data_IF_241297335209
#
_entry.id   IF_241297335209
#
_cell.length_a   1.000
_cell.length_b   1.000
_cell.length_c   1.000
_cell.angle_alpha   90.00
_cell.angle_beta   90.00
_cell.angle_gamma   90.00
#
_symmetry.space_group_name_H-M   'P 1'
#
loop_
_entity.id
_entity.type
_entity.pdbx_description
1 polymer ?
#
# COMPACT_ATOMS: atom_id res chain seq x y z
N UNK A 1 23.89 -22.57 -20.98
CA UNK A 1 23.25 -23.02 -20.78
C UNK A 1 23.26 -24.08 -20.42
N UNK A 2 23.12 -23.81 -20.31
CA UNK A 2 22.79 -24.15 -19.92
C UNK A 2 22.81 -25.42 -19.69
N UNK A 3 22.68 -25.45 -20.14
CA UNK A 3 22.39 -26.68 -19.86
C UNK A 3 22.17 -27.27 -19.59
N UNK A 4 22.56 -27.66 -19.50
CA UNK A 4 22.43 -27.71 -19.91
C UNK A 4 22.44 -29.13 -19.52
N UNK A 5 23.28 -29.30 -19.05
CA UNK A 5 23.49 -29.76 -18.93
C UNK A 5 23.50 -30.89 -18.34
N UNK A 6 23.89 -31.27 -18.37
CA UNK A 6 23.87 -32.38 -18.16
C UNK A 6 22.81 -33.00 -17.96
N UNK A 7 22.32 -33.52 -18.16
CA UNK A 7 21.41 -34.16 -17.78
C UNK A 7 21.36 -35.32 -18.15
N UNK A 8 22.21 -35.72 -17.56
CA UNK A 8 21.85 -36.60 -17.75
C UNK A 8 20.89 -37.82 -17.21
N UNK A 9 21.17 -37.69 -16.27
CA UNK A 9 19.94 -37.93 -15.58
C UNK A 9 19.12 -36.95 -15.52
N UNK A 10 19.83 -36.58 -16.43
CA UNK A 10 18.51 -35.66 -16.93
C UNK A 10 18.07 -34.75 -16.18
N UNK A 11 18.24 -35.01 -15.08
CA UNK A 11 16.97 -34.12 -14.11
C UNK A 11 17.88 -33.20 -13.97
N UNK A 12 17.23 -32.04 -14.81
CA UNK A 12 17.84 -30.53 -14.44
C UNK A 12 16.35 -29.77 -13.73
N UNK A 13 16.41 -29.36 -13.10
CA UNK A 13 15.17 -28.91 -12.11
C UNK A 13 15.30 -26.94 -12.68
N UNK A 14 14.73 -26.77 -13.01
CA UNK A 14 15.12 -24.77 -13.47
C UNK A 14 13.77 -24.70 -12.69
N UNK A 15 14.03 -22.79 -11.91
CA UNK A 15 12.69 -22.17 -11.73
C UNK A 15 12.73 -21.20 -12.44
N UNK A 16 11.30 -20.27 -12.70
CA UNK A 16 11.60 -19.24 -13.33
C UNK A 16 11.06 -18.26 -12.71
N UNK A 17 11.33 -16.51 -12.89
CA UNK A 17 10.25 -16.08 -12.18
C UNK A 17 9.95 -15.38 -12.93
N UNK A 18 8.70 -14.82 -12.97
CA UNK A 18 8.23 -13.93 -13.45
C UNK A 18 6.98 -12.77 -12.66
N UNK A 19 7.43 -11.37 -12.69
CA UNK A 19 6.70 -10.84 -11.49
C UNK A 19 5.84 -10.36 -12.44
N UNK A 20 4.28 -9.99 -11.75
CA UNK A 20 2.96 -9.61 -12.13
C UNK A 20 2.36 -9.48 -11.43
N UNK A 21 1.80 -7.93 -11.29
CA UNK A 21 0.54 -7.74 -10.27
C UNK A 21 -0.51 -7.57 -11.21
N UNK A 22 -1.96 -7.48 -10.02
CA UNK A 22 -3.04 -7.08 -10.30
C UNK A 22 -3.24 -5.89 -9.99
N UNK A 23 -3.70 -4.77 -10.27
CA UNK A 23 -4.10 -3.39 -10.02
C UNK A 23 -5.32 -3.32 -8.81
N UNK A 24 -5.00 -2.80 -7.79
CA UNK A 24 -6.00 -2.65 -6.79
C UNK A 24 -6.71 -1.64 -6.22
N UNK A 25 -7.83 -1.32 -6.75
CA UNK A 25 -8.65 0.03 -6.40
C UNK A 25 -9.32 0.02 -5.09
N UNK A 26 -9.57 0.98 -4.39
CA UNK A 26 -10.72 1.56 -3.52
C UNK A 26 -11.52 2.15 -3.84
N UNK A 27 -12.79 2.07 -3.92
CA UNK A 27 -14.19 3.18 -4.37
C UNK A 27 -14.51 3.94 -2.80
N UNK A 28 -14.45 4.71 -3.16
CA UNK A 28 -14.94 6.65 -1.98
C UNK A 28 -14.74 7.45 -2.76
N UNK A 29 -16.09 8.44 -1.93
CA UNK A 29 -16.17 9.39 -1.96
C UNK A 29 -16.08 10.03 -3.83
N UNK A 30 -17.22 8.84 -4.35
CA UNK A 30 -17.86 8.81 -5.69
C UNK A 30 -16.26 8.72 -7.18
N UNK A 31 -15.06 8.38 -6.10
CA UNK A 31 -14.19 7.93 -6.87
C UNK A 31 -13.76 7.01 -7.11
N UNK A 32 -12.15 6.47 -7.59
CA UNK A 32 -11.77 5.39 -7.70
C UNK A 32 -10.58 5.46 -7.83
N UNK A 33 -10.08 5.19 -6.38
CA UNK A 33 -8.46 5.39 -6.15
C UNK A 33 -7.78 3.76 -6.27
N UNK A 34 -6.58 3.92 -7.46
CA UNK A 34 -5.68 3.06 -7.90
C UNK A 34 -4.63 2.97 -6.23
N UNK A 35 -4.61 1.86 -5.75
CA UNK A 35 -3.74 1.55 -4.89
C UNK A 35 -2.25 1.80 -5.24
N UNK A 36 -1.18 2.64 -4.84
CA UNK A 36 -0.27 2.99 -5.69
C UNK A 36 1.17 1.46 -5.32
N UNK A 37 1.74 1.78 -6.28
CA UNK A 37 2.98 0.20 -6.47
C UNK A 37 3.72 0.40 -5.05
N UNK A 38 4.48 -0.08 -4.57
CA UNK A 38 4.69 -0.21 -3.56
C UNK A 38 6.33 0.32 -3.39
N UNK A 39 7.41 1.52 -4.49
CA UNK A 39 8.24 1.49 -4.33
C UNK A 39 9.05 2.10 -3.44
N UNK A 40 10.52 1.91 -3.51
CA UNK A 40 11.07 2.26 -2.21
C UNK A 40 10.32 3.77 -1.84
N UNK A 41 10.47 4.34 -2.70
CA UNK A 41 10.41 5.83 -2.09
C UNK A 41 8.74 5.90 -1.36
N UNK A 42 7.68 5.02 -2.04
CA UNK A 42 7.01 5.03 -1.71
C UNK A 42 6.31 4.76 -0.17
N UNK A 43 7.46 4.02 -0.03
CA UNK A 43 7.41 2.94 1.36
C UNK A 43 8.20 4.26 2.29
N UNK A 44 9.12 4.35 2.17
CA UNK A 44 10.08 5.26 3.10
C UNK A 44 8.85 6.62 3.16
N UNK A 45 7.76 7.45 2.46
CA UNK A 45 7.36 8.48 2.71
C UNK A 45 6.03 7.91 3.63
N UNK A 46 5.53 6.84 3.68
CA UNK A 46 4.66 6.05 4.23
C UNK A 46 4.89 6.09 5.20
N UNK A 47 6.06 4.98 5.65
CA UNK A 47 6.64 4.88 6.99
C UNK A 47 6.83 6.46 7.83
N UNK A 48 7.52 7.78 7.25
CA UNK A 48 7.65 8.65 7.77
C UNK A 48 6.05 9.35 7.88
N UNK A 49 5.37 9.51 7.26
CA UNK A 49 3.90 9.83 7.35
C UNK A 49 3.24 9.08 9.10
N UNK A 50 3.43 7.70 8.69
CA UNK A 50 3.49 7.09 9.70
C UNK A 50 3.70 7.51 11.18
N UNK A 51 4.77 7.39 11.18
CA UNK A 51 5.88 7.64 12.63
C UNK A 51 5.20 9.59 12.64
N UNK A 52 5.65 10.42 12.01
CA UNK A 52 4.07 11.70 12.19
C UNK A 52 3.62 11.81 12.91
N UNK A 53 2.31 10.99 12.20
CA UNK A 53 1.44 10.49 12.81
C UNK A 53 1.23 10.15 14.14
N UNK A 54 1.85 9.56 14.37
CA UNK A 54 2.52 9.09 16.05
C UNK A 54 2.76 9.74 17.12
N UNK A 55 3.40 10.80 16.61
CA UNK A 55 4.08 12.35 16.93
C UNK A 55 3.39 13.43 17.39
N UNK A 56 2.26 13.37 16.71
CA UNK A 56 1.43 14.65 17.16
C UNK A 56 0.66 14.09 18.43
N UNK A 57 0.67 15.84 19.21
CA UNK A 57 0.10 16.37 20.17
C UNK A 57 -1.09 16.58 20.46
N UNK A 58 -2.08 17.45 19.09
CA UNK A 58 -3.14 17.63 19.30
C UNK A 58 -3.86 16.84 18.42
N UNK A 59 -5.78 17.14 18.46
CA UNK A 59 -6.07 16.31 17.25
C UNK A 59 -5.94 17.09 15.73
N UNK A 60 -6.31 18.30 15.83
CA UNK A 60 -5.93 18.90 14.42
C UNK A 60 -4.50 18.67 14.04
N UNK A 61 -3.75 18.63 14.91
CA UNK A 61 -2.21 17.74 14.19
C UNK A 61 -2.73 16.75 13.72
N UNK A 62 -2.88 15.84 14.40
CA UNK A 62 -2.56 14.49 14.08
C UNK A 62 -3.80 14.44 12.44
N UNK A 63 -4.94 15.12 12.62
CA UNK A 63 -5.83 15.21 11.78
C UNK A 63 -5.18 15.57 10.41
N UNK A 64 -4.35 16.93 10.63
CA UNK A 64 -3.43 17.21 9.54
C UNK A 64 -2.42 16.40 9.39
N UNK A 65 -1.56 15.34 9.81
CA UNK A 65 -0.69 14.50 9.71
C UNK A 65 -1.64 13.50 8.86
N UNK A 66 -2.20 13.02 8.93
CA UNK A 66 -3.38 12.00 8.43
C UNK A 66 -3.44 12.84 6.59
N UNK A 67 -4.39 13.97 6.97
CA UNK A 67 -4.45 14.40 5.08
C UNK A 67 -3.46 13.98 4.65
N UNK A 68 -1.72 14.03 5.29
CA UNK A 68 -0.65 14.56 4.36
C UNK A 68 -0.65 12.67 3.97
N UNK A 69 -0.94 11.75 4.95
CA UNK A 69 -0.71 10.82 4.69
C UNK A 69 -1.57 10.14 3.58
N UNK A 70 -2.94 10.73 4.01
CA UNK A 70 -3.62 10.02 3.01
C UNK A 70 -3.26 10.47 1.16
N UNK A 71 -3.10 11.83 1.39
CA UNK A 71 -2.35 12.20 0.19
C UNK A 71 -0.79 11.65 -1.06
N UNK A 72 -0.34 10.72 0.03
CA UNK A 72 0.41 9.67 -0.52
C UNK A 72 -0.58 8.73 -2.01
N UNK A 73 -1.33 8.53 -1.09
CA UNK A 73 -2.83 6.70 -1.62
C UNK A 73 -3.18 7.95 -3.23
N UNK A 74 -3.81 9.23 -2.69
CA UNK A 74 -4.81 9.67 -3.45
C UNK A 74 -4.84 11.18 -4.42
N UNK A 75 -3.89 11.47 -4.19
CA UNK A 75 -2.94 13.03 -4.20
C UNK A 75 -3.42 14.25 -4.06
N UNK A 76 -2.67 15.38 -3.80
CA UNK A 76 -3.06 16.26 -3.16
C UNK A 76 -4.62 17.18 -3.17
N UNK A 77 -4.76 16.91 -4.72
CA UNK A 77 -6.34 17.84 -4.95
C UNK A 77 -7.17 16.60 -4.68
N UNK A 78 -7.27 15.35 -4.91
CA UNK A 78 -8.25 14.62 -4.34
C UNK A 78 -8.52 14.37 -2.93
N UNK A 79 -7.74 15.04 -1.99
CA UNK A 79 -7.60 15.04 -0.30
C UNK A 79 -7.90 16.34 -0.10
N UNK A 80 -7.59 17.75 -1.16
CA UNK A 80 -8.09 18.37 -0.87
C UNK A 80 -9.82 19.01 -0.89
N UNK A 81 -10.39 17.80 -2.32
CA UNK A 81 -11.70 18.07 -2.24
C UNK A 81 -12.42 17.12 -1.30
N UNK A 82 -11.72 16.07 -1.12
CA UNK A 82 -12.67 15.28 0.19
C UNK A 82 -12.54 15.27 1.75
N UNK A 83 -10.97 15.91 2.32
CA UNK A 83 -11.20 16.87 3.46
C UNK A 83 -10.42 18.38 3.01
N UNK A 84 -11.33 19.36 3.10
CA UNK A 84 -10.65 20.64 2.84
C UNK A 84 -9.62 21.62 4.01
N UNK A 85 -8.51 21.55 3.93
CA UNK A 85 -7.45 22.00 4.56
C UNK A 85 -8.40 23.41 5.53
N UNK A 86 -9.03 24.01 4.78
CA UNK A 86 -9.55 25.52 5.59
C UNK A 86 -10.82 24.91 6.54
N UNK A 87 -11.13 23.97 5.94
CA UNK A 87 -12.01 22.87 7.20
C UNK A 87 -11.76 22.28 8.17
N UNK A 88 -10.41 22.22 8.58
CA UNK A 88 -10.03 21.37 9.47
C UNK A 88 -10.20 21.10 10.71
N UNK A 89 -11.03 22.03 11.26
CA UNK A 89 -11.58 21.94 12.50
C UNK A 89 -12.66 21.56 12.17
N UNK A 90 -13.28 20.79 11.54
CA UNK A 90 -15.00 20.40 11.54
C UNK A 90 -14.68 19.26 10.64
N UNK A 91 -13.61 18.85 10.31
CA UNK A 91 -13.09 17.30 9.64
C UNK A 91 -13.59 16.30 11.10
N UNK A 92 -14.71 15.63 10.57
CA UNK A 92 -15.00 14.29 11.28
C UNK A 92 -13.46 13.39 11.61
N UNK A 93 -12.93 13.56 12.66
CA UNK A 93 -11.97 12.95 13.15
C UNK A 93 -12.05 11.14 13.04
N UNK A 94 -13.01 10.81 13.15
CA UNK A 94 -13.48 8.88 12.67
C UNK A 94 -13.77 8.70 11.49
N UNK A 95 -14.02 9.68 10.78
CA UNK A 95 -14.06 9.63 9.28
C UNK A 95 -12.57 9.21 8.49
N UNK A 96 -12.06 10.80 9.09
CA UNK A 96 -10.51 10.61 8.26
C UNK A 96 -9.62 9.45 8.29
N UNK A 97 -9.79 9.35 10.14
CA UNK A 97 -8.55 8.24 9.90
C UNK A 97 -9.05 6.71 9.84
N UNK A 98 -10.53 6.62 9.56
CA UNK A 98 -11.32 5.45 9.03
C UNK A 98 -10.77 5.42 7.47
N UNK A 99 -10.38 6.62 6.76
CA UNK A 99 -10.77 6.61 5.55
C UNK A 99 -8.84 5.98 5.07
N UNK A 100 -8.09 6.89 6.13
CA UNK A 100 -6.63 6.52 6.30
C UNK A 100 -6.07 4.67 6.47
N UNK A 101 -7.13 4.49 7.54
CA UNK A 101 -7.01 3.12 7.84
C UNK A 101 -7.45 2.04 6.85
N UNK A 102 -8.58 3.20 5.75
CA UNK A 102 -8.76 1.64 4.64
C UNK A 102 -7.83 1.59 3.51
N UNK A 103 -7.07 2.81 3.38
CA UNK A 103 -5.93 2.95 2.35
C UNK A 103 -4.96 2.08 2.75
N UNK A 104 -4.69 1.69 4.13
CA UNK A 104 -3.15 1.25 4.55
C UNK A 104 -3.78 -0.32 4.84
N UNK A 105 -5.06 -0.63 4.47
CA UNK A 105 -5.88 -2.04 4.74
C UNK A 105 -5.70 -2.71 2.95
N UNK A 106 -6.13 -1.59 2.40
CA UNK A 106 -5.95 -2.09 0.74
C UNK A 106 -4.10 -2.54 0.27
N UNK A 107 -3.37 -1.72 1.12
CA UNK A 107 -1.54 -1.72 0.64
C UNK A 107 -1.52 -2.66 1.30
N UNK A 108 -2.16 -3.20 2.55
CA UNK A 108 -1.45 -4.31 2.97
C UNK A 108 -2.11 -5.64 2.41
N UNK A 109 -3.19 -5.71 1.79
CA UNK A 109 -3.78 -6.79 0.85
C UNK A 109 -3.07 -7.05 -0.32
N UNK A 110 -2.99 -5.85 -1.16
CA UNK A 110 -1.81 -5.75 -2.39
C UNK A 110 -0.89 -6.80 -1.89
N UNK A 111 -0.13 -6.76 -1.03
CA UNK A 111 1.06 -7.11 -0.32
C UNK A 111 1.21 -8.80 -0.15
N UNK A 112 -0.04 -8.75 0.37
CA UNK A 112 -0.03 -9.82 1.32
C UNK A 112 -0.41 -11.38 -0.24
N UNK A 113 -1.11 -10.37 -1.10
CA UNK A 113 -1.49 -11.01 -2.54
C UNK A 113 -0.22 -11.26 -3.07
N UNK A 114 0.17 -10.42 -3.47
CA UNK A 114 1.87 -10.78 -3.48
C UNK A 114 2.73 -11.59 -3.28
N UNK A 115 2.67 -11.73 -1.70
CA UNK A 115 3.63 -12.13 -1.09
C UNK A 115 3.35 -14.00 -1.12
N UNK A 116 1.50 -14.08 -1.12
CA UNK A 116 1.43 -15.27 -1.00
C UNK A 116 1.47 -16.06 -2.64
N UNK A 117 1.03 -14.78 -3.83
CA UNK A 117 1.81 -15.80 -4.82
C UNK A 117 2.98 -16.30 -5.10
N UNK A 118 3.98 -15.58 -4.84
CA UNK A 118 5.25 -16.33 -5.00
C UNK A 118 6.29 -16.72 -3.88
N UNK A 119 5.21 -17.25 -2.97
CA UNK A 119 6.00 -17.90 -1.78
C UNK A 119 5.87 -19.33 -2.20
N UNK A 120 7.23 -19.32 -1.76
CA UNK A 120 7.46 -21.12 -2.21
C UNK A 120 6.55 -22.01 -1.47
N UNK A 121 6.15 -23.26 -2.59
CA UNK A 121 5.26 -24.05 -2.15
C UNK A 121 5.36 -24.77 -0.64
N UNK A 122 6.66 -24.71 -0.11
CA UNK A 122 7.06 -24.94 1.81
C UNK A 122 6.08 -24.29 2.20
N UNK A 123 5.60 -23.12 2.05
CA UNK A 123 4.37 -22.26 2.91
C UNK A 123 3.59 -22.67 2.78
N UNK A 124 3.07 -23.56 2.24
CA UNK A 124 1.71 -24.20 1.81
C UNK A 124 1.72 -25.40 3.44
N UNK A 125 3.01 -25.94 3.49
CA UNK A 125 3.06 -27.03 4.84
C UNK A 125 2.25 -26.63 5.82
N UNK A 126 1.87 -26.20 5.56
CA UNK A 126 1.60 -25.93 6.87
C UNK A 126 1.17 -25.99 7.32
#
# INVERSE_FOLDING_TARGET
MKSNISMKNGTVKSGEFTYCRTPRVLKAYGSEYTIPVRTVEFDEKLTQAAKTISETATTSETVSAIREGISLFIGAEETERIFPKEKLMEIDVDEVLSFWQALNYEMKQAQDELLSKYRPSAAVRR
#
